data_IF_442430132764
#
_entry.id   IF_442430132764
#
_cell.length_a   1.000
_cell.length_b   1.000
_cell.length_c   1.000
_cell.angle_alpha   90.00
_cell.angle_beta   90.00
_cell.angle_gamma   90.00
#
_symmetry.space_group_name_H-M   'P 1'
#
loop_
_entity.id
_entity.type
_entity.pdbx_description
1 polymer ?
#
# COMPACT_ATOMS: atom_id res chain seq x y z
N UNK A 1 -4.29 13.53 28.07
CA UNK A 1 -4.47 13.53 26.63
C UNK A 1 -3.32 12.20 26.70
N UNK A 2 -3.59 11.21 25.82
CA UNK A 2 -3.09 9.90 26.07
C UNK A 2 -2.14 10.66 24.49
N UNK A 3 -0.28 10.07 24.72
CA UNK A 3 0.46 10.09 24.30
C UNK A 3 0.31 9.55 22.60
N UNK A 4 0.46 10.28 21.30
CA UNK A 4 0.12 9.87 20.02
C UNK A 4 1.28 8.38 19.86
N UNK A 5 0.64 7.68 18.57
CA UNK A 5 1.24 6.83 18.46
C UNK A 5 2.29 6.57 17.93
N UNK A 6 3.47 6.07 17.64
CA UNK A 6 4.54 6.05 17.34
C UNK A 6 4.15 5.14 15.81
N UNK A 7 5.09 5.89 14.63
CA UNK A 7 4.69 4.84 13.58
C UNK A 7 5.70 4.86 12.20
N UNK A 8 5.86 4.02 11.76
CA UNK A 8 6.82 3.66 10.61
C UNK A 8 6.46 3.36 8.99
N UNK A 9 6.81 3.51 8.48
CA UNK A 9 6.32 3.30 6.62
C UNK A 9 7.22 3.17 5.72
N UNK A 10 6.83 1.30 5.32
CA UNK A 10 7.75 1.07 3.79
C UNK A 10 6.96 0.96 2.68
N UNK A 11 7.78 2.25 1.61
CA UNK A 11 7.41 2.68 0.42
C UNK A 11 8.13 1.24 -0.38
N UNK A 12 7.90 0.57 -1.59
CA UNK A 12 8.18 -0.19 -2.15
C UNK A 12 8.70 0.55 -3.86
N UNK A 13 9.86 0.50 -4.46
CA UNK A 13 9.92 1.46 -6.13
C UNK A 13 10.19 -0.01 -6.84
N UNK A 14 9.62 0.38 -8.15
CA UNK A 14 10.43 -0.35 -9.06
C UNK A 14 11.53 0.75 -9.78
N UNK A 15 12.33 -0.04 -10.44
CA UNK A 15 13.70 0.06 -10.51
C UNK A 15 13.66 0.83 -12.21
N UNK A 16 13.75 1.93 -12.86
CA UNK A 16 13.34 2.20 -14.83
C UNK A 16 14.39 2.58 -14.71
N UNK A 17 14.73 2.32 -15.99
CA UNK A 17 15.65 3.42 -17.12
C UNK A 17 14.98 4.19 -17.93
N UNK A 18 15.38 5.57 -17.31
CA UNK A 18 15.19 6.71 -17.50
C UNK A 18 14.76 7.12 -18.92
N UNK A 19 15.42 6.64 -19.82
CA UNK A 19 15.41 6.81 -21.43
C UNK A 19 14.22 6.17 -22.01
N UNK A 20 14.08 5.10 -21.72
CA UNK A 20 12.89 4.11 -22.18
C UNK A 20 11.59 3.76 -21.73
N UNK A 21 11.75 3.99 -20.02
CA UNK A 21 10.87 3.97 -19.18
C UNK A 21 10.57 2.61 -18.86
N UNK A 22 11.82 1.55 -18.75
CA UNK A 22 11.50 0.13 -18.91
C UNK A 22 11.94 -0.29 -17.46
N UNK A 23 11.37 -1.42 -16.93
CA UNK A 23 11.52 -2.53 -15.79
C UNK A 23 12.67 -3.32 -16.50
N UNK A 24 14.68 -3.06 -16.16
CA UNK A 24 15.54 -4.27 -16.18
C UNK A 24 15.12 -5.43 -15.51
N UNK A 25 14.94 -6.28 -16.79
CA UNK A 25 15.05 -7.97 -15.56
C UNK A 25 16.43 -7.83 -14.55
N UNK A 26 17.02 -7.52 -14.40
CA UNK A 26 18.48 -7.76 -14.24
C UNK A 26 19.20 -6.33 -14.19
N UNK A 27 18.98 -5.17 -13.45
CA UNK A 27 19.89 -4.03 -12.79
C UNK A 27 21.22 -4.73 -12.54
N UNK A 28 22.12 -3.37 -12.81
CA UNK A 28 23.53 -3.91 -12.54
C UNK A 28 23.72 -3.56 -11.68
N UNK A 29 24.67 -4.57 -10.62
CA UNK A 29 25.60 -3.94 -9.06
C UNK A 29 25.64 -3.02 -8.70
N UNK A 30 26.08 -2.24 -9.66
CA UNK A 30 26.05 -0.63 -9.04
C UNK A 30 25.02 -0.26 -8.74
N UNK A 31 23.92 -0.33 -9.62
CA UNK A 31 22.28 0.56 -9.36
C UNK A 31 22.00 0.00 -7.91
N UNK A 32 22.24 -1.09 -7.91
CA UNK A 32 21.65 -1.38 -6.16
C UNK A 32 22.57 -1.10 -4.94
N UNK A 33 23.66 -1.32 -5.62
CA UNK A 33 24.97 -0.46 -4.44
C UNK A 33 24.94 0.76 -4.20
N UNK A 34 24.56 1.36 -5.10
CA UNK A 34 24.27 2.83 -5.19
C UNK A 34 23.02 3.06 -4.03
N UNK A 35 21.45 2.52 -4.51
CA UNK A 35 20.58 2.49 -3.54
C UNK A 35 20.87 2.06 -2.29
N UNK A 36 21.79 0.96 -1.67
CA UNK A 36 22.15 1.03 -0.83
C UNK A 36 23.32 2.24 0.17
N UNK A 37 23.69 2.58 -0.35
CA UNK A 37 24.74 3.59 0.07
C UNK A 37 23.70 4.77 -0.21
N UNK A 38 23.12 4.73 -0.81
CA UNK A 38 22.24 6.10 -0.78
C UNK A 38 21.16 6.05 0.57
N UNK A 39 20.40 4.90 1.33
CA UNK A 39 19.65 4.93 2.39
C UNK A 39 20.37 4.00 3.46
N UNK A 40 21.75 3.36 3.46
CA UNK A 40 21.94 2.50 4.59
C UNK A 40 21.47 1.61 4.76
N UNK A 41 21.01 1.59 6.33
CA UNK A 41 20.14 0.96 7.26
C UNK A 41 18.62 0.37 6.10
N UNK A 42 18.27 1.64 6.21
CA UNK A 42 17.07 1.46 5.53
C UNK A 42 16.51 1.56 3.81
N UNK A 43 17.48 0.71 3.22
CA UNK A 43 17.77 -0.32 2.06
C UNK A 43 17.17 -1.86 2.69
N UNK A 44 16.36 -2.13 1.65
CA UNK A 44 16.10 -3.42 1.57
C UNK A 44 15.82 -3.71 0.42
N UNK A 45 15.85 -4.90 -0.41
CA UNK A 45 15.82 -5.00 -1.67
C UNK A 45 14.14 -6.41 -1.45
N UNK A 46 13.66 -6.17 -2.50
CA UNK A 46 12.22 -6.70 -2.43
C UNK A 46 12.38 -7.81 -3.16
N UNK A 47 11.17 -8.92 -3.18
CA UNK A 47 11.05 -9.74 -3.91
C UNK A 47 11.83 -9.84 -5.43
N UNK A 48 11.91 -8.89 -6.29
CA UNK A 48 12.68 -8.93 -7.86
C UNK A 48 13.44 -8.23 -7.19
N UNK A 49 14.45 -8.37 -8.57
CA UNK A 49 16.05 -7.51 -8.88
C UNK A 49 15.48 -5.98 -9.16
N UNK A 50 14.73 -5.94 -9.48
CA UNK A 50 14.34 -4.57 -10.04
C UNK A 50 13.35 -3.62 -9.01
N UNK A 51 13.57 -4.25 -8.04
CA UNK A 51 12.49 -3.81 -6.88
C UNK A 51 13.87 -3.87 -5.85
N UNK A 52 12.99 -2.65 -4.85
CA UNK A 52 13.71 -2.28 -3.72
C UNK A 52 12.23 -1.34 -2.49
N UNK A 53 12.97 -1.65 -1.59
CA UNK A 53 11.97 -1.10 -0.67
C UNK A 53 12.94 -0.12 0.48
N UNK A 54 12.17 0.51 0.94
CA UNK A 54 12.65 2.34 1.69
C UNK A 54 11.70 1.81 3.19
N UNK A 55 12.40 1.19 3.87
CA UNK A 55 12.23 1.30 5.40
C UNK A 55 12.41 2.24 6.10
N UNK A 56 11.30 2.91 6.81
CA UNK A 56 11.87 3.83 7.47
C UNK A 56 12.04 3.93 9.09
N UNK A 57 12.90 4.71 9.82
CA UNK A 57 12.78 5.30 11.12
C UNK A 57 11.32 4.66 11.72
N UNK A 58 11.34 4.81 13.05
CA UNK A 58 10.33 5.25 13.85
C UNK A 58 9.85 6.58 14.44
N UNK A 59 8.65 7.16 13.68
CA UNK A 59 8.66 8.56 13.97
C UNK A 59 7.41 8.44 15.05
N UNK A 60 7.36 10.24 15.19
CA UNK A 60 6.53 10.70 15.84
C UNK A 60 5.42 11.30 15.73
N UNK A 61 6.01 12.04 14.70
CA UNK A 61 4.77 13.14 13.73
C UNK A 61 5.52 12.90 12.22
N UNK A 62 4.27 13.40 11.58
CA UNK A 62 4.30 13.25 9.93
C UNK A 62 5.53 14.41 9.32
N UNK A 63 5.54 15.11 10.08
CA UNK A 63 7.21 15.95 9.87
C UNK A 63 8.59 15.12 9.51
N UNK A 64 8.70 14.57 10.79
CA UNK A 64 9.65 13.56 10.77
C UNK A 64 9.94 12.60 9.60
N UNK A 65 8.56 12.59 9.16
CA UNK A 65 8.51 11.29 8.23
C UNK A 65 8.76 11.89 7.03
N UNK A 66 8.09 13.24 6.70
CA UNK A 66 8.23 14.06 5.68
C UNK A 66 9.87 14.58 5.02
N UNK A 67 10.26 14.66 6.03
CA UNK A 67 11.85 14.91 6.03
C UNK A 67 12.67 13.76 5.83
N UNK A 68 12.13 12.65 5.97
CA UNK A 68 13.14 11.33 5.87
C UNK A 68 12.77 10.71 4.74
N UNK A 69 11.39 11.13 3.95
CA UNK A 69 11.03 10.56 2.61
C UNK A 69 11.61 11.32 2.08
N UNK A 70 10.92 12.48 2.00
CA UNK A 70 11.90 14.01 0.71
C UNK A 70 13.28 13.30 0.87
N UNK A 71 14.23 13.36 1.84
CA UNK A 71 15.89 13.14 1.88
C UNK A 71 16.28 12.39 0.94
N UNK A 72 15.62 10.65 1.35
CA UNK A 72 15.74 9.01 0.79
C UNK A 72 15.43 9.44 -0.42
N UNK A 73 13.78 9.98 -0.79
CA UNK A 73 13.83 9.59 -2.51
C UNK A 73 14.55 10.28 -3.23
N UNK A 74 14.71 12.20 -2.43
CA UNK A 74 16.10 12.84 -3.36
C UNK A 74 17.28 11.94 -3.76
N UNK A 75 17.80 11.42 -2.28
CA UNK A 75 19.22 10.57 -2.50
C UNK A 75 19.41 9.54 -3.34
N UNK A 76 18.20 8.77 -3.39
CA UNK A 76 17.95 7.70 -4.38
C UNK A 76 17.82 8.49 -6.29
N UNK A 77 17.26 9.13 -6.02
CA UNK A 77 17.08 9.88 -7.53
C UNK A 77 18.22 10.66 -8.03
N UNK A 78 19.18 10.98 -7.22
CA UNK A 78 20.46 11.51 -7.42
C UNK A 78 21.41 10.16 -7.88
N UNK A 79 21.10 9.28 -6.96
CA UNK A 79 22.53 8.57 -6.70
C UNK A 79 21.73 7.50 -8.23
N UNK A 80 20.76 6.89 -8.54
CA UNK A 80 20.14 6.17 -9.88
C UNK A 80 20.88 6.78 -11.01
N UNK A 81 20.35 8.78 -10.64
CA UNK A 81 20.50 9.35 -12.24
C UNK A 81 21.81 9.00 -12.96
N UNK A 82 23.35 8.62 -12.21
CA UNK A 82 24.36 8.12 -12.35
C UNK A 82 24.39 7.03 -13.44
N UNK A 83 23.82 6.38 -13.36
CA UNK A 83 23.02 4.97 -14.06
C UNK A 83 22.25 4.90 -14.80
N UNK A 84 21.72 6.38 -15.01
CA UNK A 84 20.39 6.34 -16.18
C UNK A 84 19.32 6.12 -15.54
N UNK A 85 18.73 5.37 -14.01
CA UNK A 85 18.21 4.80 -13.84
C UNK A 85 17.16 5.67 -12.68
N UNK A 86 16.02 5.30 -12.53
CA UNK A 86 15.25 6.18 -11.63
C UNK A 86 14.49 4.99 -11.11
N UNK A 87 13.39 5.94 -10.11
CA UNK A 87 12.24 4.83 -9.07
C UNK A 87 11.15 5.11 -9.55
N UNK A 88 10.49 4.29 -9.87
CA UNK A 88 8.70 4.22 -10.22
C UNK A 88 7.96 4.13 -9.05
N UNK A 89 6.82 4.38 -8.27
CA UNK A 89 6.42 3.91 -7.17
C UNK A 89 5.29 4.01 -6.86
N UNK A 90 4.80 3.77 -8.35
CA UNK A 90 2.88 3.30 -8.42
C UNK A 90 3.05 1.74 -8.56
N UNK A 91 1.87 1.31 -7.98
CA UNK A 91 1.31 0.17 -7.56
C UNK A 91 1.90 -1.24 -9.18
N UNK A 92 1.51 -0.49 -9.93
CA UNK A 92 2.01 -1.43 -11.23
C UNK A 92 2.85 -0.66 -12.38
N UNK A 93 3.49 -0.99 -12.95
CA UNK A 93 4.17 -0.68 -14.08
C UNK A 93 3.16 -0.97 -14.97
N UNK A 94 3.32 0.42 -15.86
CA UNK A 94 1.61 0.16 -17.03
C UNK A 94 1.98 -0.94 -18.05
N UNK A 95 3.49 -1.17 -18.34
CA UNK A 95 3.39 -2.09 -19.53
C UNK A 95 4.77 -2.81 -19.51
N UNK A 96 5.50 -3.26 -17.91
CA UNK A 96 6.67 -3.80 -18.05
C UNK A 96 6.21 -5.41 -18.21
N UNK A 97 7.68 -5.85 -18.89
CA UNK A 97 7.22 -7.53 -19.15
C UNK A 97 7.89 -8.53 -17.59
N UNK A 98 6.78 -8.44 -17.63
CA UNK A 98 6.73 -9.32 -15.75
C UNK A 98 7.30 -10.84 -16.23
N UNK A 99 6.64 -11.13 -17.64
CA UNK A 99 7.58 -12.50 -17.41
C UNK A 99 8.70 -12.59 -18.01
N UNK A 100 9.48 -11.55 -17.72
CA UNK A 100 11.25 -11.45 -18.05
C UNK A 100 11.73 -11.24 -16.63
N UNK A 101 11.10 -10.95 -15.95
CA UNK A 101 11.35 -10.18 -14.21
C UNK A 101 12.12 -11.60 -13.71
N UNK A 102 13.20 -11.39 -12.91
CA UNK A 102 14.05 -12.16 -11.90
C UNK A 102 13.64 -12.09 -10.16
N UNK A 103 13.40 -13.39 -9.72
CA UNK A 103 13.47 -13.15 -8.27
C UNK A 103 14.86 -12.95 -8.10
N UNK A 104 14.55 -11.79 -6.83
CA UNK A 104 15.72 -11.20 -6.08
C UNK A 104 16.31 -12.58 -5.48
N UNK A 105 18.19 -12.24 -5.08
CA UNK A 105 18.68 -12.85 -4.90
C UNK A 105 19.01 -13.99 -3.10
N UNK A 106 18.03 -12.98 -2.66
CA UNK A 106 17.86 -13.99 -1.20
C UNK A 106 17.03 -15.32 -1.24
N UNK A 107 17.43 -16.37 -0.55
CA UNK A 107 16.96 -17.56 -0.95
C UNK A 107 15.55 -17.38 -0.78
N UNK A 108 15.06 -16.72 0.26
CA UNK A 108 13.25 -16.82 0.75
C UNK A 108 12.39 -16.49 -0.61
N UNK A 109 13.21 -15.27 -0.65
CA UNK A 109 12.30 -15.16 -2.35
C UNK A 109 12.48 -15.59 -3.11
N UNK A 110 13.45 -16.81 -3.66
CA UNK A 110 13.79 -17.85 -4.48
C UNK A 110 12.65 -19.18 -4.48
N UNK A 111 12.58 -19.54 -2.82
CA UNK A 111 11.29 -20.47 -2.85
C UNK A 111 10.12 -19.91 -3.11
N UNK A 112 10.02 -18.66 -2.54
CA UNK A 112 8.89 -18.33 -2.77
C UNK A 112 7.78 -17.80 -4.65
N UNK A 113 9.13 -18.05 -5.39
CA UNK A 113 8.81 -18.09 -6.35
C UNK A 113 8.67 -19.64 -7.20
N UNK A 114 9.66 -20.74 -6.01
CA UNK A 114 9.04 -21.92 -6.91
C UNK A 114 8.13 -22.74 -6.22
N UNK A 115 7.34 -22.10 -4.98
CA UNK A 115 5.94 -22.43 -4.24
C UNK A 115 4.96 -21.88 -4.96
N UNK A 116 4.65 -20.71 -5.34
CA UNK A 116 3.98 -19.94 -6.01
C UNK A 116 3.22 -19.30 -7.55
N UNK A 117 4.79 -19.92 -8.40
CA UNK A 117 5.07 -20.02 -9.59
C UNK A 117 4.31 -18.77 -10.25
N UNK A 118 3.70 -18.80 -11.34
CA UNK A 118 2.71 -17.76 -11.73
C UNK A 118 2.28 -16.70 -11.03
N UNK A 119 1.94 -16.88 -9.66
CA UNK A 119 1.10 -15.99 -8.65
C UNK A 119 2.50 -15.08 -8.41
N UNK A 120 3.62 -15.59 -7.92
CA UNK A 120 4.77 -15.08 -7.81
C UNK A 120 5.42 -13.92 -9.38
N UNK A 121 5.97 -14.66 -10.14
CA UNK A 121 5.99 -13.95 -10.91
C UNK A 121 5.41 -12.91 -11.50
N UNK A 122 4.01 -12.90 -11.63
CA UNK A 122 3.27 -11.65 -11.63
C UNK A 122 3.13 -10.72 -10.77
N UNK A 123 3.77 -10.75 -9.83
CA UNK A 123 3.56 -9.93 -8.53
C UNK A 123 4.59 -8.64 -8.73
N UNK A 124 4.92 -8.23 -9.89
CA UNK A 124 5.55 -6.71 -9.67
C UNK A 124 5.11 -5.74 -9.66
N UNK A 125 4.79 -5.62 -8.08
CA UNK A 125 4.01 -4.67 -7.39
C UNK A 125 4.18 -4.05 -6.63
N UNK A 126 4.15 -2.56 -6.42
CA UNK A 126 4.36 -1.85 -5.36
C UNK A 126 3.44 -1.91 -4.34
N UNK A 127 3.83 -1.99 -2.89
CA UNK A 127 3.16 -1.67 -1.82
C UNK A 127 3.56 -0.14 -1.48
N UNK A 128 2.24 0.38 -0.83
CA UNK A 128 2.48 1.41 0.62
C UNK A 128 2.24 0.31 2.03
N UNK A 129 3.24 -0.04 2.74
CA UNK A 129 2.95 -0.36 3.93
C UNK A 129 2.99 0.71 5.22
N UNK A 130 1.78 0.61 6.12
CA UNK A 130 1.96 1.70 7.34
C UNK A 130 2.15 0.85 8.58
N UNK A 131 3.14 1.10 9.60
CA UNK A 131 3.02 0.66 10.66
C UNK A 131 2.68 1.28 11.98
N UNK A 132 1.40 1.48 13.05
CA UNK A 132 1.35 2.01 13.77
C UNK A 132 1.58 1.41 15.19
N UNK A 133 2.42 1.73 15.88
CA UNK A 133 2.80 1.63 17.36
C UNK A 133 1.79 0.82 18.58
N UNK A 134 1.30 0.25 19.48
CA UNK A 134 0.20 0.19 19.73
C UNK A 134 0.52 -0.22 21.50
N UNK A 135 -0.18 0.28 22.73
CA UNK A 135 0.40 0.06 23.99
C UNK A 135 0.34 -1.50 24.47
N UNK A 136 1.17 -1.22 25.64
CA UNK A 136 1.24 -3.10 25.72
C UNK A 136 -0.10 -3.35 26.51
N UNK A 137 -0.38 -4.39 26.34
CA UNK A 137 -2.00 -5.06 26.70
C UNK A 137 -3.20 -4.63 25.67
N UNK A 138 -2.33 -4.13 24.35
CA UNK A 138 -3.65 -3.79 23.26
C UNK A 138 -3.37 -5.42 22.56
N UNK A 139 -4.96 -5.73 22.51
CA UNK A 139 -5.31 -6.74 22.07
C UNK A 139 -5.40 -6.44 20.03
N UNK A 140 -4.45 -6.89 19.65
CA UNK A 140 -4.39 -6.24 18.09
C UNK A 140 -5.33 -6.70 17.28
N UNK A 141 -5.96 -7.57 17.65
CA UNK A 141 -7.19 -8.63 16.34
C UNK A 141 -8.22 -7.62 16.97
N UNK A 142 -8.83 -7.72 18.22
CA UNK A 142 -9.82 -6.78 18.75
C UNK A 142 -9.55 -4.76 17.67
N UNK A 143 -8.29 -4.46 17.70
CA UNK A 143 -8.02 -3.26 17.46
C UNK A 143 -8.06 -3.79 15.78
N UNK A 144 -7.68 -4.68 15.27
CA UNK A 144 -7.89 -4.45 13.65
C UNK A 144 -9.46 -4.76 13.20
N UNK A 145 -10.48 -5.36 13.76
CA UNK A 145 -11.64 -5.34 13.95
C UNK A 145 -12.13 -4.12 13.58
N UNK A 146 -11.94 -3.36 14.89
CA UNK A 146 -12.73 -1.95 14.97
C UNK A 146 -12.34 -0.79 13.82
N UNK A 147 -11.08 -1.04 12.86
CA UNK A 147 -10.80 -0.74 12.16
C UNK A 147 -11.02 -1.19 10.50
N UNK A 148 -10.98 -2.11 10.16
CA UNK A 148 -11.55 -3.22 9.48
C UNK A 148 -12.10 -2.11 8.11
N UNK A 149 -13.44 -1.77 8.79
CA UNK A 149 -14.42 -1.27 7.72
C UNK A 149 -13.60 0.38 7.02
N UNK A 150 -12.93 0.30 7.39
CA UNK A 150 -12.40 1.75 6.60
C UNK A 150 -10.92 1.34 6.30
N UNK A 151 -10.59 0.52 6.17
CA UNK A 151 -9.30 0.16 4.91
C UNK A 151 -9.90 0.32 3.42
N UNK A 152 -10.89 -0.26 2.55
CA UNK A 152 -11.25 -0.02 1.54
C UNK A 152 -11.03 1.40 1.24
N UNK A 153 -11.43 2.58 2.51
CA UNK A 153 -11.62 4.26 1.96
C UNK A 153 -9.87 4.50 1.87
N UNK A 154 -8.84 4.00 2.35
CA UNK A 154 -7.41 4.36 2.61
C UNK A 154 -6.98 3.52 0.82
N UNK A 155 -7.92 2.70 0.41
CA UNK A 155 -7.14 1.92 -1.14
C UNK A 155 -7.77 2.84 -1.89
N UNK A 156 -9.12 3.61 -1.61
CA UNK A 156 -9.34 4.07 -2.35
C UNK A 156 -8.70 5.81 -2.52
N UNK A 157 -8.00 6.11 -1.69
CA UNK A 157 -6.95 6.97 -2.00
C UNK A 157 -5.75 6.98 -2.61
N UNK A 158 -5.12 5.89 -2.25
CA UNK A 158 -4.23 5.02 -2.96
C UNK A 158 -3.67 4.85 -3.85
N UNK A 159 -5.44 4.76 -4.64
CA UNK A 159 -4.98 3.53 -5.86
C UNK A 159 -4.02 4.61 -7.44
N UNK A 160 -3.33 3.52 -7.82
CA UNK A 160 -2.47 3.80 -8.66
C UNK A 160 -1.91 2.97 -9.46
N UNK A 161 -2.74 1.71 -9.67
CA UNK A 161 -2.57 0.76 -10.61
C UNK A 161 -3.51 0.52 -11.65
N UNK A 162 -4.26 1.10 -12.47
CA UNK A 162 -5.05 1.14 -13.58
C UNK A 162 -5.10 0.29 -14.91
N UNK A 163 -3.13 0.26 -15.27
CA UNK A 163 -2.44 -0.43 -16.43
C UNK A 163 -1.53 -1.74 -16.25
N UNK A 164 -1.90 -2.39 -16.85
CA UNK A 164 -1.07 -3.70 -17.02
C UNK A 164 -0.84 -4.10 -18.31
N UNK A 165 0.41 -4.84 -18.16
CA UNK A 165 0.62 -5.22 -19.57
C UNK A 165 0.26 -4.56 -20.65
N UNK A 166 0.48 -3.42 -20.45
CA UNK A 166 0.08 -1.67 -21.48
C UNK A 166 -1.62 -1.54 -21.80
N UNK A 167 -2.55 -2.05 -21.14
CA UNK A 167 -3.47 -2.05 -21.06
C UNK A 167 -4.45 -1.47 -20.12
N UNK A 168 -5.40 -0.86 -20.40
CA UNK A 168 -6.45 -0.46 -19.15
C UNK A 168 -6.94 -1.99 -18.67
N UNK A 169 -6.82 -2.28 -17.68
CA UNK A 169 -7.60 -3.33 -17.01
C UNK A 169 -9.02 -3.30 -16.54
N UNK A 170 -9.64 -1.85 -16.35
CA UNK A 170 -11.05 -1.74 -15.91
C UNK A 170 -11.02 -1.17 -14.16
N UNK A 171 -9.39 -2.07 -13.70
CA UNK A 171 -9.40 -1.73 -12.32
C UNK A 171 -8.95 -0.30 -12.03
N UNK A 172 -9.20 0.16 -10.58
CA UNK A 172 -8.18 1.53 -10.43
C UNK A 172 -6.59 1.08 -9.37
N UNK A 173 -7.02 0.16 -8.56
CA UNK A 173 -6.02 -0.59 -8.24
C UNK A 173 -6.07 -2.33 -8.61
N UNK A 174 -5.37 -2.94 -9.84
CA UNK A 174 -5.34 -4.01 -10.17
C UNK A 174 -4.33 -4.84 -9.45
N UNK A 175 -3.06 -3.95 -8.34
CA UNK A 175 -2.65 -4.29 -7.16
C UNK A 175 -3.34 -5.26 -6.60
N UNK A 176 -4.30 -5.16 -5.95
CA UNK A 176 -5.02 -5.99 -5.38
C UNK A 176 -6.12 -6.78 -5.96
N UNK A 177 -5.96 -6.82 -7.50
CA UNK A 177 -6.09 -7.97 -8.09
C UNK A 177 -5.37 -9.11 -8.11
N UNK A 178 -3.83 -8.81 -8.51
CA UNK A 178 -3.16 -9.89 -8.45
C UNK A 178 -2.82 -10.45 -7.26
N UNK A 179 -3.04 -9.39 -6.02
CA UNK A 179 -2.78 -9.51 -4.43
C UNK A 179 -3.40 -10.82 -4.17
N UNK A 180 -5.07 -10.96 -4.87
CA UNK A 180 -6.31 -11.87 -4.40
C UNK A 180 -5.78 -13.27 -4.89
N UNK A 181 -5.01 -13.17 -6.05
CA UNK A 181 -4.53 -14.93 -6.11
C UNK A 181 -3.55 -15.47 -5.38
N UNK A 182 -2.82 -14.52 -4.52
CA UNK A 182 -1.95 -15.21 -3.02
C UNK A 182 -2.85 -15.94 -1.67
N UNK A 183 -2.47 -16.75 -1.23
CA UNK A 183 -3.27 -17.71 -0.49
C UNK A 183 -2.63 -15.80 0.65
N UNK A 184 -4.10 -15.88 1.44
CA UNK A 184 -3.86 -15.00 2.95
C UNK A 184 -3.32 -13.83 2.46
N UNK A 185 -3.51 -13.28 1.42
CA UNK A 185 -3.46 -12.05 1.29
C UNK A 185 -4.16 -10.98 0.75
N UNK A 186 -5.70 -11.50 1.00
CA UNK A 186 -6.99 -10.79 1.39
C UNK A 186 -7.54 -9.99 2.40
N UNK A 187 -8.22 -9.23 2.66
CA UNK A 187 -9.09 -8.92 4.18
C UNK A 187 -9.08 -9.83 5.34
N UNK A 188 -8.16 -10.08 6.49
CA UNK A 188 -8.20 -10.87 7.67
C UNK A 188 -9.41 -11.80 8.06
N UNK A 189 -8.76 -12.97 8.72
CA UNK A 189 -9.98 -13.62 8.75
C UNK A 189 -10.60 -13.02 10.46
N UNK A 190 -11.88 -13.22 10.26
CA UNK A 190 -13.06 -12.78 11.68
C UNK A 190 -12.58 -13.26 12.64
N UNK A 191 -11.61 -12.66 13.28
CA UNK A 191 -11.01 -13.44 14.83
C UNK A 191 -11.25 -12.83 15.66
N UNK A 192 -12.03 -13.49 17.11
CA UNK A 192 -12.76 -12.43 17.60
C UNK A 192 -11.09 -11.45 18.69
N UNK A 193 -10.37 -12.36 19.02
CA UNK A 193 -9.06 -11.80 19.71
C UNK A 193 -7.95 -12.20 19.50
N UNK A 194 -6.71 -11.88 19.93
CA UNK A 194 -5.19 -12.76 20.05
C UNK A 194 -4.89 -14.34 20.54
N UNK A 195 -6.25 -14.56 21.11
CA UNK A 195 -6.10 -16.36 21.32
C UNK A 195 -6.64 -17.08 20.45
N UNK A 196 -7.31 -16.54 19.44
CA UNK A 196 -8.01 -16.62 18.24
C UNK A 196 -6.84 -16.77 17.52
N UNK A 197 -6.27 -15.77 17.60
CA UNK A 197 -5.15 -15.69 16.05
C UNK A 197 -3.99 -16.77 16.19
N UNK A 198 -3.69 -16.58 17.71
CA UNK A 198 -2.51 -18.01 18.04
C UNK A 198 -3.02 -19.55 17.58
N UNK A 199 -4.24 -19.17 18.11
CA UNK A 199 -5.23 -20.86 17.64
C UNK A 199 -4.69 -21.17 15.99
N UNK A 200 -5.31 -20.08 15.20
CA UNK A 200 -5.28 -19.81 14.19
C UNK A 200 -3.87 -19.91 13.08
N UNK A 201 -3.13 -19.48 13.51
CA UNK A 201 -1.53 -19.42 13.67
C UNK A 201 -0.76 -20.59 13.77
N UNK A 202 -0.78 -21.26 14.74
CA UNK A 202 -0.48 -22.76 15.20
C UNK A 202 -1.44 -23.90 14.82
N UNK A 203 -2.15 -23.94 14.07
CA UNK A 203 -2.91 -24.79 13.21
C UNK A 203 -2.43 -24.49 11.90
N UNK A 204 -1.79 -23.37 11.34
CA UNK A 204 -1.31 -23.24 9.91
C UNK A 204 0.16 -23.82 9.95
N UNK A 205 0.94 -23.44 11.00
CA UNK A 205 1.96 -23.82 11.45
C UNK A 205 2.34 -25.68 11.60
N UNK A 206 1.17 -26.33 12.03
CA UNK A 206 0.91 -27.69 12.19
C UNK A 206 0.93 -28.50 10.97
N UNK A 207 0.42 -27.50 10.33
CA UNK A 207 0.02 -28.63 8.70
C UNK A 207 0.91 -27.72 7.79
N UNK A 208 1.64 -27.22 8.35
CA UNK A 208 2.81 -27.17 7.10
C UNK A 208 1.91 -25.35 5.70
N UNK A 209 1.35 -25.27 6.20
CA UNK A 209 0.62 -23.94 5.43
C UNK A 209 0.71 -22.65 5.48
N UNK A 210 1.59 -23.05 7.56
CA UNK A 210 2.80 -21.38 7.18
C UNK A 210 3.82 -21.61 7.50
N UNK A 211 4.97 -21.24 7.11
CA UNK A 211 5.87 -21.12 8.12
C UNK A 211 6.24 -20.91 9.36
N UNK A 212 6.94 -21.52 9.95
CA UNK A 212 6.98 -21.17 11.60
C UNK A 212 7.43 -19.32 11.96
N UNK A 213 8.26 -19.21 10.95
CA UNK A 213 8.90 -17.74 11.21
C UNK A 213 7.88 -16.90 10.01
N UNK A 214 6.59 -17.87 9.08
CA UNK A 214 5.91 -16.80 8.40
C UNK A 214 4.91 -15.71 8.84
N UNK A 215 4.47 -15.00 8.33
CA UNK A 215 3.45 -13.79 8.30
C UNK A 215 2.56 -14.41 7.38
N UNK A 216 1.36 -13.45 8.18
CA UNK A 216 0.11 -13.86 7.31
C UNK A 216 0.30 -12.29 6.36
N UNK A 217 -0.24 -12.38 4.81
CA UNK A 217 -0.02 -11.40 3.59
C UNK A 217 -1.21 -10.29 4.00
N UNK A 218 -1.96 -10.57 4.91
CA UNK A 218 -3.60 -9.80 5.34
C UNK A 218 -3.50 -8.16 4.68
N UNK A 219 -4.42 -7.48 4.62
CA UNK A 219 -4.48 -6.15 3.89
C UNK A 219 -4.58 -5.49 4.84
N UNK A 220 -4.84 -6.03 6.36
CA UNK A 220 -4.06 -5.50 7.97
C UNK A 220 -3.68 -6.37 8.43
N UNK A 221 -2.28 -6.68 9.54
CA UNK A 221 -1.89 -7.45 10.54
C UNK A 221 -1.43 -7.15 11.53
N UNK A 222 -1.53 -8.11 12.93
CA UNK A 222 -0.55 -7.48 13.59
C UNK A 222 1.12 -7.97 13.07
N UNK A 223 1.66 -6.96 13.36
CA UNK A 223 3.15 -7.37 12.85
C UNK A 223 3.97 -8.37 14.18
N UNK A 224 4.33 -9.03 13.43
CA UNK A 224 5.36 -10.16 14.50
C UNK A 224 6.45 -9.48 14.96
N UNK A 225 7.25 -8.79 14.09
CA UNK A 225 8.57 -8.52 14.39
C UNK A 225 8.45 -7.21 15.84
N UNK A 226 7.32 -6.33 15.00
CA UNK A 226 7.02 -4.60 16.15
C UNK A 226 5.79 -5.42 16.40
N UNK A 227 5.56 -4.42 18.04
CA UNK A 227 4.54 -4.11 18.61
C UNK A 227 3.51 -3.06 17.83
N UNK A 228 3.15 -3.17 16.75
CA UNK A 228 2.31 -2.38 15.72
C UNK A 228 1.40 -3.58 15.19
N UNK A 229 0.55 -2.87 14.77
CA UNK A 229 -0.84 -3.19 13.41
C UNK A 229 0.03 -2.87 12.12
N UNK A 230 -0.03 -3.56 11.41
CA UNK A 230 0.42 -2.99 9.78
C UNK A 230 -0.49 -3.00 9.16
N UNK A 231 -0.42 -1.71 8.41
CA UNK A 231 -1.65 -1.64 6.54
C UNK A 231 -1.13 -2.10 5.81
N UNK A 232 -1.44 -3.06 5.25
CA UNK A 232 -0.46 -3.14 3.75
C UNK A 232 -1.66 -3.56 2.05
N UNK A 233 -2.76 -2.77 2.73
CA UNK A 233 -3.86 -2.89 1.77
C UNK A 233 -3.63 -1.72 0.19
N UNK A 234 -2.61 -0.88 0.78
CA UNK A 234 -2.44 0.23 -0.11
C UNK A 234 -1.57 0.12 -1.45
N UNK A 235 -1.92 0.46 -2.42
CA UNK A 235 -1.26 0.59 -3.67
C UNK A 235 0.31 1.88 -3.31
N UNK A 236 1.29 1.44 -3.96
CA UNK A 236 1.91 2.56 -3.70
C UNK A 236 2.48 3.78 -4.25
N UNK A 237 2.62 4.62 -3.50
CA UNK A 237 2.28 5.95 -3.74
C UNK A 237 3.68 6.65 -4.49
N UNK A 238 3.01 7.36 -5.96
CA UNK A 238 4.74 8.18 -6.34
C UNK A 238 4.64 9.90 -5.46
N UNK A 239 3.26 10.54 -5.23
CA UNK A 239 3.49 11.09 -4.43
C UNK A 239 3.58 11.55 -3.07
N UNK A 240 4.86 11.82 -2.66
CA UNK A 240 5.06 11.48 -0.96
C UNK A 240 3.78 12.24 -0.22
N UNK A 241 3.11 13.02 -0.87
CA UNK A 241 2.54 13.80 0.30
C UNK A 241 0.50 12.87 0.22
N UNK A 242 0.65 11.98 -0.98
CA UNK A 242 -0.31 11.17 -1.42
C UNK A 242 -0.29 9.79 0.20
N UNK A 243 0.76 9.58 0.71
CA UNK A 243 1.15 8.44 1.29
C UNK A 243 1.45 9.08 2.85
N UNK A 244 2.09 10.58 2.64
CA UNK A 244 1.74 10.49 4.02
C UNK A 244 0.13 11.08 5.09
N UNK A 245 -0.25 11.34 3.75
CA UNK A 245 -2.30 11.48 3.96
C UNK A 245 -2.59 9.88 4.53
N UNK A 246 -1.82 9.54 4.24
CA UNK A 246 -2.65 7.81 4.13
C UNK A 246 -2.31 7.41 5.54
N UNK A 247 -0.70 7.81 5.63
CA UNK A 247 -0.16 6.91 7.05
C UNK A 247 -0.83 8.07 8.29
N UNK A 248 -0.92 9.05 7.92
CA UNK A 248 -1.34 10.11 8.86
C UNK A 248 -3.29 9.38 9.56
N UNK A 249 -4.10 9.52 8.20
CA UNK A 249 -5.27 8.77 8.86
C UNK A 249 -5.47 7.49 9.41
N UNK A 250 -4.49 6.35 8.63
CA UNK A 250 -4.54 5.36 9.68
C UNK A 250 -4.15 5.43 11.24
N UNK A 251 -3.13 6.14 11.30
CA UNK A 251 -2.44 6.39 12.53
C UNK A 251 -3.58 7.13 13.65
N UNK A 252 -4.65 7.92 13.17
CA UNK A 252 -5.55 8.47 13.16
C UNK A 252 -6.60 7.77 14.01
N UNK A 253 -7.16 7.15 12.72
CA UNK A 253 -7.94 5.67 12.80
C UNK A 253 -7.41 4.63 14.09
N UNK A 254 -6.25 4.59 14.74
CA UNK A 254 -5.41 3.45 14.99
C UNK A 254 -5.53 4.01 16.82
N UNK A 255 -5.22 4.96 16.97
CA UNK A 255 -5.11 6.23 18.03
C UNK A 255 -6.89 5.97 18.44
N UNK A 256 -7.56 6.27 17.59
CA UNK A 256 -8.67 6.67 18.16
C UNK A 256 -9.76 5.02 18.52
N UNK A 257 -9.52 4.43 17.76
CA UNK A 257 -9.63 2.77 18.12
C UNK A 257 -9.01 2.32 19.54
N UNK A 258 -8.19 3.05 19.79
CA UNK A 258 -7.57 2.31 21.01
C UNK A 258 -8.03 3.30 22.49
N UNK A 259 -8.17 4.32 22.40
CA UNK A 259 -8.59 5.53 23.16
C UNK A 259 -10.12 5.46 23.62
N UNK A 260 -10.89 5.20 22.51
CA UNK A 260 -12.25 5.43 22.39
C UNK A 260 -12.96 3.64 22.37
N UNK A 261 -12.26 2.64 23.16
CA UNK A 261 -12.62 1.14 22.95
C UNK A 261 -14.30 1.06 23.23
N UNK A 262 -15.31 1.20 22.25
CA UNK A 262 -16.74 0.69 21.94
C UNK A 262 -16.47 -0.48 22.30
N UNK A 263 -17.60 -0.64 22.60
CA UNK A 263 -17.72 -1.96 23.53
C UNK A 263 -17.67 -3.15 22.03
N UNK A 264 -16.89 -3.77 22.38
CA UNK A 264 -16.59 -5.33 21.32
C UNK A 264 -18.39 -5.89 21.21
N UNK A 265 -18.66 -5.05 20.20
CA UNK A 265 -19.39 -6.26 19.07
C UNK A 265 -18.22 -7.04 18.45
N UNK A 266 -18.71 -7.91 18.71
CA UNK A 266 -17.92 -9.19 18.39
C UNK A 266 -17.99 -9.10 17.00
N UNK A 267 -16.59 -9.43 16.36
CA UNK A 267 -16.72 -9.29 14.41
C UNK A 267 -18.27 -9.46 13.74
N UNK A 268 -18.58 -7.90 13.89
CA UNK A 268 -20.08 -8.29 13.28
C UNK A 268 -20.07 -8.65 11.47
N UNK A 269 -20.77 -10.19 11.13
CA UNK A 269 -20.97 -10.56 10.21
C UNK A 269 -21.13 -9.49 9.08
N UNK A 270 -22.24 -8.87 9.37
CA UNK A 270 -22.75 -7.85 8.42
C UNK A 270 -21.49 -6.81 8.05
N UNK A 271 -20.64 -6.27 8.95
CA UNK A 271 -19.61 -5.03 9.05
C UNK A 271 -18.68 -6.13 7.79
N UNK A 272 -18.25 -7.21 8.27
CA UNK A 272 -17.62 -8.24 7.39
C UNK A 272 -17.99 -8.30 5.67
N UNK A 273 -18.98 -8.34 5.62
CA UNK A 273 -19.61 -8.64 4.63
C UNK A 273 -19.52 -6.57 3.45
N UNK A 274 -20.27 -5.70 4.44
CA UNK A 274 -20.08 -4.02 3.82
C UNK A 274 -18.57 -4.29 3.73
N UNK A 275 -17.42 -4.73 4.16
CA UNK A 275 -16.40 -4.51 4.10
C UNK A 275 -15.30 -5.16 3.07
N UNK A 276 -16.31 -5.88 2.73
CA UNK A 276 -15.11 -6.94 1.52
C UNK A 276 -16.36 -6.52 0.31
N UNK A 277 -17.48 -6.08 0.20
CA UNK A 277 -18.18 -5.47 -0.84
C UNK A 277 -17.03 -4.20 -1.43
N UNK A 278 -17.05 -3.15 0.02
CA UNK A 278 -16.45 -2.08 -0.54
C UNK A 278 -14.76 -2.20 -0.95
N UNK A 279 -14.14 -3.44 -0.54
CA UNK A 279 -13.49 -3.52 -0.84
C UNK A 279 -13.20 -4.29 -2.50
N UNK A 280 -14.01 -4.53 -2.46
CA UNK A 280 -14.22 -4.83 -4.29
C UNK A 280 -14.68 -3.48 -4.83
N UNK A 281 -15.35 -2.76 -4.74
CA UNK A 281 -16.26 -1.49 -4.91
C UNK A 281 -14.86 -0.45 -5.03
N UNK A 282 -13.80 -0.22 -4.14
CA UNK A 282 -12.53 0.66 -4.16
C UNK A 282 -11.42 -0.18 -4.94
N UNK A 283 -11.34 -1.73 -4.97
CA UNK A 283 -10.31 -1.73 -6.44
C UNK A 283 -10.64 -1.85 -7.97
N UNK A 284 -12.24 -1.70 -7.82
CA UNK A 284 -12.77 -1.54 -9.24
C UNK A 284 -12.98 -0.08 -9.58
N UNK A 285 -13.85 0.69 -8.90
CA UNK A 285 -14.11 2.23 -9.22
C UNK A 285 -13.16 3.14 -8.44
N UNK A 286 -12.34 3.03 -7.36
CA UNK A 286 -11.41 3.80 -6.85
C UNK A 286 -12.70 5.10 -6.62
N UNK A 287 -12.20 6.31 -6.49
CA UNK A 287 -13.08 7.79 -6.00
C UNK A 287 -14.32 7.89 -6.49
N UNK A 288 -14.32 6.96 -7.44
CA UNK A 288 -15.43 7.00 -8.30
C UNK A 288 -16.66 6.12 -8.14
N UNK A 289 -16.41 5.04 -6.87
CA UNK A 289 -17.32 4.29 -6.43
C UNK A 289 -18.49 4.74 -5.82
N UNK A 290 -19.24 4.00 -5.99
CA UNK A 290 -20.52 4.12 -4.44
C UNK A 290 -20.10 2.91 -3.78
N UNK A 291 -20.11 3.12 -2.41
CA UNK A 291 -19.87 2.49 -0.98
C UNK A 291 -20.68 1.98 -0.10
N UNK A 292 -20.80 1.16 0.36
CA UNK A 292 -22.08 1.20 1.32
C UNK A 292 -21.48 2.13 2.62
N UNK A 293 -21.80 3.15 3.90
CA UNK A 293 -21.90 3.41 4.97
C UNK A 293 -22.08 2.79 5.99
N UNK A 294 -20.89 2.75 6.96
CA UNK A 294 -21.16 1.61 7.65
C UNK A 294 -22.08 1.88 9.25
N UNK A 295 -22.88 3.27 9.29
CA UNK A 295 -23.99 3.35 10.02
C UNK A 295 -25.16 3.11 9.72
N UNK A 296 -25.61 3.90 8.45
CA UNK A 296 -27.34 3.76 8.57
C UNK A 296 -27.38 2.81 6.73
N UNK A 297 -26.04 1.93 6.56
CA UNK A 297 -26.28 1.07 5.41
C UNK A 297 -26.55 1.18 4.38
N UNK A 298 -26.51 2.77 3.70
CA UNK A 298 -27.20 3.58 2.61
C UNK A 298 -25.71 3.86 1.67
N UNK A 299 -26.14 3.85 0.30
CA UNK A 299 -24.98 4.40 -0.38
C UNK A 299 -24.20 5.48 -0.25
N UNK A 300 -23.39 5.58 -0.33
CA UNK A 300 -21.97 6.92 0.21
C UNK A 300 -21.11 7.02 -0.94
N UNK A 301 -20.97 8.23 -1.67
CA UNK A 301 -19.52 8.21 -2.24
C UNK A 301 -18.76 8.06 -1.70
N UNK A 302 -16.96 8.18 -2.30
CA UNK A 302 -16.06 8.29 -1.05
C UNK A 302 -15.85 9.53 -0.67
N UNK A 303 -16.36 10.62 -0.83
CA UNK A 303 -16.45 11.83 -0.25
C UNK A 303 -17.45 11.89 0.62
N UNK A 304 -18.63 11.38 0.74
CA UNK A 304 -19.65 11.07 1.94
C UNK A 304 -19.08 10.00 3.05
N UNK A 305 -18.50 9.21 2.17
CA UNK A 305 -17.58 7.54 3.67
C UNK A 305 -16.61 8.48 3.97
N UNK A 306 -15.11 9.53 3.54
CA UNK A 306 -14.44 10.30 4.14
C UNK A 306 -15.08 11.36 5.47
N UNK A 307 -16.39 11.92 4.94
CA UNK A 307 -16.93 12.62 6.35
C UNK A 307 -17.63 11.89 7.08
N UNK A 308 -18.12 10.32 6.66
CA UNK A 308 -18.52 9.55 7.58
C UNK A 308 -17.32 8.98 8.74
N UNK A 309 -16.02 9.31 8.58
CA UNK A 309 -15.12 8.94 9.23
C UNK A 309 -14.41 10.12 10.35
N UNK A 310 -14.63 11.18 9.45
CA UNK A 310 -14.55 12.78 10.06
C UNK A 310 -15.53 12.75 11.28
N UNK A 311 -16.41 11.89 10.83
CA UNK A 311 -17.86 12.78 12.19
C UNK A 311 -17.81 11.53 13.09
N UNK A 312 -17.27 10.55 12.76
CA UNK A 312 -16.90 9.39 14.12
C UNK A 312 -15.37 9.64 14.77
N UNK A 313 -14.31 9.93 13.81
CA UNK A 313 -13.25 10.09 14.24
C UNK A 313 -12.90 11.80 14.09
N UNK A 314 -13.27 12.46 15.29
CA UNK A 314 -13.36 14.41 15.57
C UNK A 314 -11.46 14.77 15.09
N UNK A 315 -11.61 15.22 14.51
CA UNK A 315 -10.25 15.63 14.38
C UNK A 315 -9.14 16.53 15.65
N UNK A 316 -8.34 16.07 15.70
CA UNK A 316 -7.94 16.57 17.16
C UNK A 316 -6.36 16.92 17.44
N UNK A 317 -6.17 16.20 16.04
CA UNK A 317 -4.36 16.64 16.06
C UNK A 317 -4.28 17.34 14.63
N UNK A 318 -2.83 18.41 14.03
CA UNK A 318 -2.88 18.84 13.14
C UNK A 318 -2.74 17.98 12.01
N UNK A 319 -2.07 16.98 12.52
CA UNK A 319 -1.58 15.97 11.07
C UNK A 319 -2.64 15.22 10.73
N UNK A 320 -3.83 14.86 12.12
CA UNK A 320 -5.15 14.79 10.95
C UNK A 320 -5.55 15.67 10.41
N UNK A 321 -5.93 17.07 10.93
CA UNK A 321 -6.24 17.83 9.79
C UNK A 321 -5.60 18.07 8.56
N UNK A 322 -4.34 18.01 8.48
CA UNK A 322 -3.73 18.24 7.48
C UNK A 322 -4.49 16.69 5.75
N UNK A 323 -4.28 15.40 6.93
CA UNK A 323 -4.50 14.12 6.44
C UNK A 323 -6.09 14.63 5.31
N UNK A 324 -6.94 14.73 6.28
CA UNK A 324 -8.32 15.05 5.96
C UNK A 324 -8.35 15.99 5.07
N UNK A 325 -8.16 17.02 4.74
CA UNK A 325 -7.90 17.91 3.88
C UNK A 325 -7.06 17.48 2.63
N UNK A 326 -5.98 16.52 2.54
CA UNK A 326 -5.58 16.18 1.73
C UNK A 326 -6.74 15.15 1.03
N UNK A 327 -6.66 14.17 1.80
CA UNK A 327 -8.32 13.18 1.11
C UNK A 327 -8.85 13.44 0.62
N UNK A 328 -9.55 14.83 0.96
CA UNK A 328 -11.11 15.74 0.30
C UNK A 328 -10.14 16.09 -0.95
N UNK A 329 -8.55 16.20 -0.95
CA UNK A 329 -8.11 16.82 -1.79
C UNK A 329 -8.15 15.69 -3.49
N UNK A 330 -7.86 14.11 -3.06
CA UNK A 330 -7.42 13.15 -3.93
C UNK A 330 -9.01 12.97 -4.36
N UNK A 331 -10.06 13.04 -3.62
CA UNK A 331 -11.03 12.51 -3.86
C UNK A 331 -11.90 13.58 -5.06
N UNK A 332 -11.26 14.77 -5.10
CA UNK A 332 -11.84 15.53 -5.37
C UNK A 332 -11.28 15.98 -7.00
N UNK A 333 -9.66 15.61 -6.89
CA UNK A 333 -9.00 16.32 -8.01
C UNK A 333 -8.40 14.78 -8.96
N UNK A 334 -8.42 13.78 -8.09
CA UNK A 334 -8.15 12.20 -8.50
C UNK A 334 -7.08 12.04 -7.85
N UNK A 335 -6.94 10.65 -8.00
CA UNK A 335 -5.68 9.60 -7.45
C UNK A 335 -4.90 9.48 -8.59
N UNK A 336 -3.71 9.01 -8.38
CA UNK A 336 -2.51 8.25 -9.41
C UNK A 336 -3.45 7.65 -10.34
N UNK A 337 -3.87 6.88 -10.08
CA UNK A 337 -4.35 5.73 -10.88
C UNK A 337 -5.57 6.84 -11.86
N UNK A 338 -6.43 7.54 -11.54
CA UNK A 338 -7.04 9.37 -12.38
C UNK A 338 -6.03 9.67 -13.13
N UNK A 339 -4.87 9.64 -13.06
CA UNK A 339 -4.08 10.57 -13.56
C UNK A 339 -3.19 9.72 -14.50
N UNK A 340 -2.85 8.72 -14.44
CA UNK A 340 -2.42 7.60 -15.39
C UNK A 340 -3.66 7.87 -16.11
N UNK A 341 -4.54 7.14 -16.18
CA UNK A 341 -6.00 7.15 -17.14
C UNK A 341 -5.99 8.97 -18.09
N UNK A 342 -6.02 9.86 -17.45
CA UNK A 342 -6.11 11.10 -18.18
C UNK A 342 -4.97 11.28 -19.08
N UNK A 343 -3.70 11.01 -18.57
CA UNK A 343 -2.16 11.19 -19.18
C UNK A 343 -2.22 10.22 -20.57
N UNK A 344 -2.79 8.99 -20.09
CA UNK A 344 -3.21 7.89 -21.62
C UNK A 344 -4.12 8.77 -22.41
N UNK A 345 -4.71 9.30 -22.31
CA UNK A 345 -5.97 9.60 -23.24
C UNK A 345 -5.69 10.91 -23.79
N UNK A 346 -5.38 11.84 -22.81
CA UNK A 346 -4.64 13.10 -23.65
C UNK A 346 -3.43 13.06 -24.95
N UNK A 347 -2.54 11.89 -24.11
CA UNK A 347 -1.48 11.78 -25.27
C UNK A 347 -2.51 10.71 -26.60
N UNK A 348 -3.09 10.10 -26.27
CA UNK A 348 -3.99 9.39 -27.74
C UNK A 348 -4.59 10.48 -27.92
N UNK A 349 -5.03 11.31 -28.01
CA UNK A 349 -5.97 12.51 -28.15
C UNK A 349 -4.55 13.52 -29.33
N UNK A 350 -3.83 13.46 -28.45
CA UNK A 350 -2.60 14.49 -29.09
C UNK A 350 -1.98 13.21 -30.37
N UNK A 351 -2.08 11.99 -30.72
CA UNK A 351 -1.88 11.38 -31.86
C UNK A 351 -0.45 10.62 -31.87
N UNK A 352 -0.48 10.70 -30.40
CA UNK A 352 0.83 9.45 -29.98
C UNK A 352 0.98 8.60 -30.07
N UNK A 353 1.91 7.46 -31.19
CA UNK A 353 1.75 6.52 -30.83
C UNK A 353 1.42 5.49 -29.39
N UNK A 354 1.08 4.41 -28.71
CA UNK A 354 0.56 3.05 -27.51
C UNK A 354 1.83 3.55 -27.07
N UNK A 355 2.81 3.15 -27.70
CA UNK A 355 4.69 2.95 -27.37
C UNK A 355 4.98 4.40 -26.26
N UNK A 356 5.00 5.75 -27.21
CA UNK A 356 4.98 7.04 -26.67
C UNK A 356 3.92 7.65 -25.28
N UNK A 357 2.57 7.13 -25.41
CA UNK A 357 1.45 7.08 -24.46
C UNK A 357 2.16 6.73 -23.08
N UNK A 358 2.32 5.34 -23.02
CA UNK A 358 2.58 4.31 -22.02
C UNK A 358 4.14 5.05 -21.56
N UNK A 359 4.97 5.79 -22.28
CA UNK A 359 6.21 6.46 -21.55
C UNK A 359 5.98 7.48 -21.05
N UNK A 360 4.51 8.52 -21.25
CA UNK A 360 4.27 9.52 -20.89
C UNK A 360 3.21 9.33 -19.70
N UNK A 361 2.74 7.81 -19.50
CA UNK A 361 2.39 7.39 -18.27
C UNK A 361 3.82 7.25 -17.22
N UNK A 362 4.33 6.14 -17.67
CA UNK A 362 5.52 6.16 -16.98
C UNK A 362 6.07 6.95 -16.37
N UNK A 363 6.33 8.44 -16.99
CA UNK A 363 7.34 9.39 -16.55
C UNK A 363 5.96 10.20 -15.39
N UNK A 364 4.62 10.08 -15.58
CA UNK A 364 3.52 10.53 -14.53
C UNK A 364 3.91 9.99 -13.24
N UNK A 365 4.55 8.27 -13.23
CA UNK A 365 4.43 7.57 -11.81
C UNK A 365 6.07 7.55 -11.61
N UNK A 366 6.93 8.05 -11.76
CA UNK A 366 7.51 8.52 -11.70
C UNK A 366 8.30 9.46 -9.92
N UNK A 367 8.63 9.12 -9.13
CA UNK A 367 8.88 9.81 -8.09
C UNK A 367 9.86 10.64 -8.10
N UNK A 368 9.36 12.16 -8.21
CA UNK A 368 10.32 13.02 -8.19
C UNK A 368 10.15 13.44 -6.73
#
# INVERSE_FOLDING_TARGET
MARPCTFGIEEEYLLVNLDTGQVPATPSPAVLGRCRKALGQHFAQEMFRSQIEVASPVFANLLEAREFFQHSRQRLNTALAEEGMGLYGAASHPNAAWLRQKPATPAHYQQLFADYRHVARRSLLNGLHVHVGVPPGCDRIQLINRVLGWLPLLLVLSTSSPLWAGQCTGYMSYRRVICGEWPHMGLPEPLPDWAAYERYRALLQRTGSLAADGDFWWAIRPSRRFPTVELRICDGCPRLEDALCIAALFRHLVEHSIVYRHDSSACNREQRWITQENYWRAMRHGRQGEFIGLHEQQPVTAAGWLAQLQEQLPIDTVDAERAFLHAQRLLRDGTHADQQLQCLAQASAAGLGRAQALRAVVAAGACN
#
